data_IF_063179220023
#
_entry.id   IF_063179220023
#
_cell.length_a   1.000
_cell.length_b   1.000
_cell.length_c   1.000
_cell.angle_alpha   90.00
_cell.angle_beta   90.00
_cell.angle_gamma   90.00
#
_symmetry.space_group_name_H-M   'P 1'
#
loop_
_entity.id
_entity.type
_entity.pdbx_description
1 polymer ?
#
# COMPACT_ATOMS: atom_id res chain seq x y z
N UNK A 1 -34.83 43.64 -4.34
CA UNK A 1 -33.82 43.08 -3.40
C UNK A 1 -34.30 41.54 -2.99
N UNK A 2 -34.99 40.82 -4.02
CA UNK A 2 -35.80 39.28 -3.50
C UNK A 2 -35.41 38.29 -4.41
N UNK A 3 -34.42 38.19 -5.24
CA UNK A 3 -33.99 37.32 -6.34
C UNK A 3 -32.51 37.35 -6.26
N UNK A 4 -31.90 37.41 -5.40
CA UNK A 4 -30.51 36.87 -5.10
C UNK A 4 -30.09 35.51 -4.55
N UNK A 5 -30.89 35.95 -2.97
CA UNK A 5 -31.15 34.82 -2.07
C UNK A 5 -31.31 33.06 -2.78
N UNK A 6 -32.04 33.35 -3.66
CA UNK A 6 -32.65 32.13 -4.39
C UNK A 6 -31.61 31.32 -5.20
N UNK A 7 -30.94 32.15 -6.16
CA UNK A 7 -29.72 31.53 -6.75
C UNK A 7 -28.24 31.10 -6.12
N UNK A 8 -28.65 31.56 -4.75
CA UNK A 8 -26.80 31.40 -3.79
C UNK A 8 -27.29 29.92 -2.99
N UNK A 9 -28.40 29.41 -2.82
CA UNK A 9 -28.66 28.35 -1.97
C UNK A 9 -28.80 27.20 -3.49
N UNK A 10 -29.61 27.70 -4.55
CA UNK A 10 -29.45 26.37 -5.62
C UNK A 10 -27.87 25.94 -5.73
N UNK A 11 -26.79 26.95 -5.85
CA UNK A 11 -25.64 26.68 -6.05
C UNK A 11 -24.65 25.46 -5.11
N UNK A 12 -25.02 25.75 -3.87
CA UNK A 12 -24.60 25.12 -2.62
C UNK A 12 -24.78 23.51 -2.57
N UNK A 13 -26.36 23.31 -3.64
CA UNK A 13 -26.60 22.08 -4.10
C UNK A 13 -25.98 20.74 -4.49
N UNK A 14 -25.33 21.13 -5.35
CA UNK A 14 -24.24 20.47 -6.33
C UNK A 14 -23.28 19.90 -6.24
N UNK A 15 -22.48 20.13 -4.96
CA UNK A 15 -21.50 19.43 -4.81
C UNK A 15 -21.76 18.15 -4.22
N UNK A 16 -21.86 17.24 -4.75
CA UNK A 16 -21.33 15.65 -4.94
C UNK A 16 -20.26 15.89 -4.58
N UNK A 17 -19.91 14.95 -3.70
CA UNK A 17 -18.71 14.72 -3.31
C UNK A 17 -18.07 13.10 -4.09
N UNK A 18 -18.04 12.98 -5.15
CA UNK A 18 -17.73 11.84 -5.65
C UNK A 18 -16.21 11.24 -5.04
N UNK A 19 -16.20 10.02 -3.83
CA UNK A 19 -15.30 9.89 -3.46
C UNK A 19 -15.01 8.53 -4.28
N UNK A 20 -14.08 8.67 -4.83
CA UNK A 20 -13.87 7.98 -5.81
C UNK A 20 -12.83 6.84 -4.54
N UNK A 21 -13.36 5.79 -4.16
CA UNK A 21 -12.11 4.53 -3.56
C UNK A 21 -11.61 3.95 -4.48
N UNK A 22 -10.22 4.30 -5.23
CA UNK A 22 -9.90 4.04 -6.20
C UNK A 22 -8.53 2.46 -5.36
N UNK A 23 -9.60 1.24 -5.88
CA UNK A 23 -8.59 -0.13 -5.52
C UNK A 23 -7.49 0.09 -6.29
N UNK A 24 -6.75 0.35 -5.63
CA UNK A 24 -5.32 -0.04 -6.00
C UNK A 24 -5.14 -1.18 -5.44
N UNK A 25 -4.25 -2.12 -7.03
CA UNK A 25 -3.64 -3.11 -6.82
C UNK A 25 -2.45 -2.97 -6.85
N UNK A 26 -1.46 -3.89 -5.58
CA UNK A 26 -0.23 -4.02 -5.30
C UNK A 26 0.40 -5.33 -5.48
N UNK A 27 1.31 -5.72 -6.73
CA UNK A 27 2.09 -6.88 -6.33
C UNK A 27 3.24 -7.04 -5.50
N UNK A 28 2.89 -7.43 -4.45
CA UNK A 28 4.40 -7.79 -3.27
C UNK A 28 5.11 -9.17 -3.69
N UNK A 29 5.76 -8.89 -4.55
CA UNK A 29 6.26 -10.51 -4.84
C UNK A 29 6.96 -11.58 -3.50
N UNK A 30 6.76 -12.48 -3.15
CA UNK A 30 6.68 -13.37 -2.35
C UNK A 30 5.66 -13.37 -1.43
N UNK A 31 4.42 -12.45 -1.12
CA UNK A 31 3.38 -12.54 -1.07
C UNK A 31 1.97 -12.99 -1.37
N UNK A 32 1.13 -14.13 -1.21
CA UNK A 32 0.00 -14.64 -1.23
C UNK A 32 -0.96 -13.35 -1.63
N UNK A 33 -1.54 -13.07 -2.61
CA UNK A 33 -2.52 -12.04 -3.20
C UNK A 33 -3.51 -12.01 -1.97
N UNK A 34 -3.91 -10.61 -1.33
CA UNK A 34 -4.62 -10.61 -0.13
C UNK A 34 -4.87 -8.97 -0.21
N UNK A 35 -5.91 -8.64 0.45
CA UNK A 35 -5.70 -7.10 1.21
C UNK A 35 -4.87 -6.56 1.63
N UNK A 36 -4.25 -5.74 1.40
CA UNK A 36 -2.76 -5.16 2.52
C UNK A 36 -3.51 -3.59 2.79
N UNK A 37 -3.16 -3.32 3.83
CA UNK A 37 -3.46 -1.67 4.43
C UNK A 37 -1.82 -1.51 3.96
N UNK A 38 -2.00 -0.23 3.56
CA UNK A 38 -0.37 0.69 3.12
C UNK A 38 -0.61 1.99 3.53
N UNK A 39 0.08 2.64 5.29
CA UNK A 39 0.03 3.76 5.26
C UNK A 39 1.77 4.17 5.46
N UNK A 40 1.65 5.79 5.01
CA UNK A 40 3.07 6.18 4.88
C UNK A 40 3.13 7.04 5.75
N UNK A 41 4.71 6.16 6.44
CA UNK A 41 5.35 6.46 7.80
C UNK A 41 6.11 7.75 7.70
N UNK A 42 6.61 8.45 6.61
CA UNK A 42 7.54 9.13 5.61
C UNK A 42 7.61 9.65 4.30
N UNK A 43 7.90 10.86 4.05
CA UNK A 43 8.53 11.07 2.39
C UNK A 43 10.16 11.99 3.19
N UNK A 44 11.16 11.04 2.70
CA UNK A 44 12.79 11.81 2.46
C UNK A 44 12.65 12.78 1.98
N UNK A 45 13.77 13.88 2.18
CA UNK A 45 14.18 14.59 1.50
C UNK A 45 14.65 14.28 0.41
N UNK A 46 15.48 13.07 0.36
CA UNK A 46 15.86 12.40 -1.06
C UNK A 46 14.82 12.08 -2.13
N UNK A 47 13.24 12.03 -1.60
CA UNK A 47 12.19 11.53 -2.53
C UNK A 47 11.95 10.52 -2.39
N UNK A 48 12.24 9.53 -1.29
CA UNK A 48 11.44 8.09 -0.93
C UNK A 48 10.35 8.02 0.28
N UNK A 49 9.48 7.33 -0.33
CA UNK A 49 8.67 7.47 0.60
C UNK A 49 8.60 6.07 1.64
N UNK A 50 8.38 6.09 2.71
CA UNK A 50 8.90 4.65 3.50
C UNK A 50 7.11 4.13 3.77
N UNK A 51 6.94 3.37 3.89
CA UNK A 51 5.34 2.98 3.97
C UNK A 51 5.65 1.65 5.12
N UNK A 52 4.16 1.86 6.05
CA UNK A 52 3.92 0.41 7.03
C UNK A 52 2.89 -0.18 6.11
N UNK A 53 3.05 -1.72 5.86
CA UNK A 53 2.20 -2.56 5.50
C UNK A 53 1.82 -3.41 6.54
N UNK A 54 0.37 -3.64 6.34
CA UNK A 54 -0.46 -4.23 7.54
C UNK A 54 -1.59 -5.26 6.73
N UNK A 55 -2.07 -5.64 7.93
CA UNK A 55 -3.28 -6.70 7.31
C UNK A 55 -4.39 -5.85 6.62
N UNK A 56 -4.78 -5.94 5.42
CA UNK A 56 -5.62 -5.01 5.05
C UNK A 56 -6.97 -5.45 5.29
N UNK A 57 -8.26 -4.69 5.55
CA UNK A 57 -9.81 -5.44 5.40
C UNK A 57 -10.38 -5.80 3.89
N UNK A 58 -10.11 -7.11 3.81
CA UNK A 58 -11.42 -7.62 2.61
C UNK A 58 -12.84 -6.73 2.38
N UNK A 59 -13.21 -7.13 1.44
CA UNK A 59 -14.61 -6.28 0.98
C UNK A 59 -15.66 -7.58 1.23
N UNK A 60 -16.57 -6.78 2.19
CA UNK A 60 -17.92 -7.49 2.67
C UNK A 60 -18.35 -8.53 1.56
N UNK A 61 -18.37 -8.12 0.55
CA UNK A 61 -18.48 -9.33 -0.62
C UNK A 61 -17.60 -10.58 -0.94
N UNK A 62 -16.26 -10.39 -0.35
CA UNK A 62 -15.29 -11.23 -0.55
C UNK A 62 -15.46 -12.46 0.24
N UNK A 63 -15.51 -13.69 -0.60
CA UNK A 63 -15.76 -14.78 0.73
C UNK A 63 -14.11 -15.95 0.43
N UNK A 64 -13.30 -15.16 0.14
CA UNK A 64 -12.16 -15.83 0.29
C UNK A 64 -11.36 -15.47 1.47
N UNK A 65 -10.93 -16.99 2.03
CA UNK A 65 -9.91 -16.78 2.99
C UNK A 65 -8.80 -16.22 2.91
N UNK A 66 -8.50 -15.38 3.65
CA UNK A 66 -6.88 -14.92 3.55
C UNK A 66 -5.63 -15.43 4.69
N UNK A 67 -4.50 -15.70 4.17
CA UNK A 67 -3.69 -16.22 5.15
C UNK A 67 -3.42 -15.08 6.14
N UNK A 68 -2.88 -15.15 7.62
CA UNK A 68 -2.99 -14.08 8.28
C UNK A 68 -1.53 -12.97 7.96
N UNK A 69 -1.80 -12.00 8.14
CA UNK A 69 -0.45 -11.40 7.65
C UNK A 69 -0.32 -10.57 9.20
N UNK A 70 0.77 -10.98 9.62
CA UNK A 70 1.83 -10.64 11.23
C UNK A 70 2.69 -9.58 11.31
N UNK A 71 2.41 -8.36 11.92
CA UNK A 71 2.49 -7.56 12.86
C UNK A 71 3.09 -6.49 11.05
N UNK A 72 3.87 -5.99 10.66
CA UNK A 72 4.16 -4.96 9.67
C UNK A 72 5.05 -5.16 9.19
N UNK A 73 5.47 -5.09 7.60
CA UNK A 73 6.10 -5.04 6.92
C UNK A 73 6.22 -3.56 6.27
N UNK A 74 7.73 -3.08 6.12
CA UNK A 74 8.05 -1.94 5.53
C UNK A 74 8.21 -1.86 4.28
N UNK A 75 8.33 -1.04 3.41
CA UNK A 75 8.13 -0.38 1.80
C UNK A 75 8.84 0.88 1.74
N UNK A 76 9.96 0.75 1.31
CA UNK A 76 10.68 1.93 1.15
C UNK A 76 10.55 2.12 -0.76
N UNK A 77 9.81 3.37 -1.06
CA UNK A 77 9.65 3.45 -1.89
C UNK A 77 10.93 4.26 -2.74
N UNK A 78 11.44 4.60 -3.89
CA UNK A 78 12.22 5.62 -4.59
C UNK A 78 11.55 5.83 -6.19
N UNK A 79 12.31 6.98 -6.51
CA UNK A 79 12.04 7.75 -7.58
C UNK A 79 12.32 5.81 -8.87
N UNK A 80 13.49 5.33 -8.74
CA UNK A 80 14.16 4.04 -9.35
C UNK A 80 14.44 2.71 -8.73
N UNK A 81 13.88 2.58 -7.43
CA UNK A 81 14.19 1.62 -6.26
C UNK A 81 12.77 1.33 -5.83
N UNK A 82 12.85 0.10 -5.19
CA UNK A 82 12.02 -0.20 -3.93
C UNK A 82 12.25 -1.33 -3.03
N UNK A 83 12.54 -1.39 -1.87
CA UNK A 83 12.69 -2.12 -1.33
C UNK A 83 11.68 -2.67 -0.01
N UNK A 84 11.48 -4.00 0.29
CA UNK A 84 10.81 -4.18 1.40
C UNK A 84 11.39 -5.17 2.04
N UNK A 85 11.35 -5.08 3.74
CA UNK A 85 11.45 -5.57 4.57
C UNK A 85 10.76 -6.29 5.65
N UNK A 86 10.07 -7.44 5.39
CA UNK A 86 9.37 -7.85 6.45
C UNK A 86 10.32 -9.29 7.66
N UNK A 87 9.64 -8.82 9.16
CA UNK A 87 10.20 -9.54 10.12
C UNK A 87 8.77 -10.18 10.59
N UNK A 88 9.04 -11.77 10.88
CA UNK A 88 7.95 -12.45 11.72
C UNK A 88 8.85 -13.00 12.67
N UNK A 89 8.76 -12.83 14.38
CA UNK A 89 9.14 -13.56 14.85
C UNK A 89 8.92 -14.44 15.66
N UNK A 90 7.37 -14.77 15.54
CA UNK A 90 6.22 -15.68 15.33
C UNK A 90 6.79 -16.87 14.93
N UNK A 91 6.79 -16.19 12.94
CA UNK A 91 7.22 -17.38 12.21
C UNK A 91 8.85 -17.46 11.91
N UNK A 92 9.48 -16.74 12.73
CA UNK A 92 11.32 -17.04 12.80
C UNK A 92 11.92 -16.68 11.44
N UNK A 93 10.67 -15.72 10.70
CA UNK A 93 11.83 -15.20 8.95
C UNK A 93 11.85 -13.76 9.10
N UNK A 94 12.75 -13.40 8.19
CA UNK A 94 13.11 -12.53 7.88
C UNK A 94 13.76 -12.24 6.37
N UNK A 95 12.35 -11.67 5.59
CA UNK A 95 12.17 -11.28 4.28
C UNK A 95 13.00 -9.74 3.70
N UNK A 96 14.11 -9.66 3.17
CA UNK A 96 14.50 -8.67 2.04
C UNK A 96 14.49 -8.80 0.98
N UNK A 97 13.24 -7.59 0.15
CA UNK A 97 13.66 -7.72 -0.99
C UNK A 97 14.24 -6.27 -1.63
N UNK A 98 14.78 -6.33 -2.71
CA UNK A 98 15.39 -4.87 -3.43
C UNK A 98 14.90 -5.59 -5.17
N UNK A 99 14.37 -4.33 -5.80
CA UNK A 99 13.98 -4.02 -6.93
C UNK A 99 14.04 -2.75 -7.84
N UNK A 100 14.68 -2.79 -8.32
CA UNK A 100 15.46 -1.48 -9.67
C UNK A 100 14.10 -1.74 -10.69
N UNK A 101 13.51 -0.39 -11.12
CA UNK A 101 12.73 0.29 -12.20
C UNK A 101 13.24 0.75 -13.00
N UNK A 102 13.18 -0.31 -14.44
CA UNK A 102 13.93 0.03 -16.13
C UNK A 102 12.80 0.19 -16.79
N UNK A 103 12.44 1.85 -17.03
CA UNK A 103 11.06 2.21 -17.38
C UNK A 103 9.86 2.13 -17.10
N UNK A 104 9.80 1.72 -15.70
CA UNK A 104 8.53 2.05 -14.87
C UNK A 104 8.08 0.09 -15.23
N UNK A 105 9.06 -0.41 -15.08
CA UNK A 105 8.80 -1.97 -15.15
C UNK A 105 9.64 -2.68 -13.84
N UNK A 106 9.28 -3.26 -13.02
CA UNK A 106 10.32 -4.08 -12.15
C UNK A 106 11.13 -4.82 -12.93
N UNK A 107 12.34 -4.55 -12.78
CA UNK A 107 13.44 -5.94 -13.06
C UNK A 107 13.37 -6.40 -11.46
N UNK A 108 13.60 -7.67 -12.08
CA UNK A 108 13.93 -8.88 -11.29
C UNK A 108 13.92 -8.99 -9.53
N UNK A 109 13.39 -9.43 -8.99
CA UNK A 109 13.95 -9.23 -7.79
C UNK A 109 15.25 -9.56 -7.20
N UNK A 110 16.23 -9.49 -6.50
CA UNK A 110 16.84 -10.25 -6.20
C UNK A 110 16.14 -10.60 -4.07
N UNK A 111 15.96 -11.90 -4.11
CA UNK A 111 15.69 -12.20 -2.90
C UNK A 111 16.71 -12.95 -1.66
N UNK A 112 17.44 -11.99 -0.55
CA UNK A 112 18.06 -12.45 0.26
C UNK A 112 16.88 -12.87 1.39
N UNK A 113 17.12 -13.97 1.60
CA UNK A 113 16.35 -14.80 2.25
C UNK A 113 17.50 -15.52 3.06
N UNK A 114 18.00 -15.43 4.61
CA UNK A 114 18.85 -15.80 5.49
C UNK A 114 17.93 -16.87 6.32
N UNK A 115 17.61 -18.21 6.22
CA UNK A 115 16.75 -19.17 6.90
C UNK A 115 17.93 -18.98 7.95
N UNK A 116 17.99 -18.29 8.81
CA UNK A 116 17.94 -18.59 10.34
C UNK A 116 17.90 -20.15 11.07
N UNK A 117 18.73 -21.63 10.94
CA UNK A 117 18.35 -22.88 11.50
C UNK A 117 18.80 -22.88 12.87
N UNK A 118 18.39 -22.81 13.36
CA UNK A 118 19.16 -23.00 15.42
C UNK A 118 17.82 -24.55 15.63
#
# INVERSE_FOLDING_TARGET
MMFYFARFVLLLAHLRWNTVLAQTSLYIPGFDPQPIAASVVGVGSDGRTTWALQKGQADTTDTKSYADFHGTATLVQGPKDASLTYADASAQFTIGVACTFTHSTLAKPEATGEKGLE
#
